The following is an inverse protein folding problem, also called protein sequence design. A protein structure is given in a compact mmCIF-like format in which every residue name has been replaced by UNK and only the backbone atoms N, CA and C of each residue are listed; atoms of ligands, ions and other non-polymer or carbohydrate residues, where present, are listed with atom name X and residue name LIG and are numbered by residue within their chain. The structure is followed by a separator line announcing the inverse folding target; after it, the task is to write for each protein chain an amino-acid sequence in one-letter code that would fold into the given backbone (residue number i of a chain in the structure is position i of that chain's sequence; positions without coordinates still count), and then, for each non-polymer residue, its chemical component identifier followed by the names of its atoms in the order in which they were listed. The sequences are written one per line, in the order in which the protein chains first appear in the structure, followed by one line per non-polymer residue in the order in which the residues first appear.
data_IF_191989988842
#
_entry.id   IF_191989988842
#
_cell.length_a   1.000
_cell.length_b   1.000
_cell.length_c   1.000
_cell.angle_alpha   90.00
_cell.angle_beta   90.00
_cell.angle_gamma   90.00
#
_symmetry.space_group_name_H-M   'P 1'
#
loop_
_entity.id
_entity.type
_entity.pdbx_description
1 polymer ?
#
# COMPACT_ATOMS: atom_id res chain seq x y z
N UNK A 1 7.62 -78.89 -12.42
CA UNK A 1 7.19 -77.67 -11.39
C UNK A 1 7.41 -77.41 -9.93
N UNK A 2 9.21 -77.32 -10.42
CA UNK A 2 10.17 -77.26 -9.20
C UNK A 2 10.58 -75.83 -8.48
N UNK A 3 10.96 -75.21 -10.21
CA UNK A 3 11.47 -73.89 -10.14
C UNK A 3 10.96 -72.75 -9.30
N UNK A 4 9.62 -72.88 -9.31
CA UNK A 4 8.75 -71.52 -8.40
C UNK A 4 8.95 -71.12 -7.02
N UNK A 5 9.27 -72.70 -6.57
CA UNK A 5 8.87 -73.16 -5.05
C UNK A 5 10.51 -72.53 -4.35
N UNK A 6 11.26 -72.94 -4.99
CA UNK A 6 12.59 -72.41 -4.24
C UNK A 6 12.70 -70.61 -4.53
N UNK A 7 12.23 -70.31 -5.20
CA UNK A 7 12.52 -68.81 -6.11
C UNK A 7 11.82 -68.02 -4.40
N UNK A 8 10.55 -68.23 -3.69
CA UNK A 8 10.01 -67.80 -2.98
C UNK A 8 10.67 -68.64 -2.08
N UNK A 9 11.16 -69.19 -1.22
CA UNK A 9 12.06 -69.28 -0.01
C UNK A 9 13.71 -68.26 0.10
N UNK A 10 14.15 -68.48 -0.96
CA UNK A 10 15.39 -67.33 -1.26
C UNK A 10 14.61 -65.99 -1.27
N UNK A 11 13.74 -65.37 -1.50
CA UNK A 11 13.16 -63.85 -1.80
C UNK A 11 12.95 -63.63 0.22
N UNK A 12 12.28 -64.96 0.66
CA UNK A 12 12.08 -64.89 2.39
C UNK A 12 12.89 -64.57 2.72
N UNK A 13 13.75 -66.00 2.82
CA UNK A 13 15.55 -65.78 3.47
C UNK A 13 16.08 -64.80 3.24
N UNK A 14 15.94 -64.13 2.20
CA UNK A 14 16.48 -62.54 1.90
C UNK A 14 15.78 -61.54 2.58
N UNK A 15 15.06 -61.32 2.83
CA UNK A 15 13.87 -60.50 3.69
C UNK A 15 14.16 -60.62 5.20
N UNK A 16 14.65 -62.26 5.58
CA UNK A 16 14.63 -62.86 7.29
C UNK A 16 15.96 -61.61 7.59
N UNK A 17 17.13 -61.93 6.33
CA UNK A 17 18.87 -61.45 6.39
C UNK A 17 18.33 -60.24 6.58
N UNK A 18 18.48 -59.64 5.61
CA UNK A 18 18.22 -58.05 6.08
C UNK A 18 17.33 -57.31 7.42
N UNK A 19 16.19 -58.19 8.16
CA UNK A 19 15.85 -57.67 9.17
C UNK A 19 16.59 -57.98 10.42
N UNK A 20 17.67 -59.52 10.47
CA UNK A 20 18.52 -59.28 11.12
C UNK A 20 19.34 -58.22 11.52
N UNK A 21 20.21 -58.32 9.96
CA UNK A 21 21.07 -56.86 10.53
C UNK A 21 20.82 -55.65 10.83
N UNK A 22 19.04 -55.33 10.34
CA UNK A 22 18.70 -54.37 10.80
C UNK A 22 18.40 -54.39 12.15
N UNK A 23 17.97 -55.16 13.06
CA UNK A 23 18.19 -55.76 14.53
C UNK A 23 19.59 -55.39 14.77
N UNK A 24 20.24 -56.39 14.07
CA UNK A 24 22.08 -56.35 14.90
C UNK A 24 22.40 -54.55 15.03
N UNK A 25 22.20 -54.01 13.79
CA UNK A 25 22.11 -52.69 13.74
C UNK A 25 21.32 -51.63 14.89
N UNK A 26 20.27 -51.34 15.52
CA UNK A 26 19.78 -51.25 16.10
C UNK A 26 20.21 -51.59 17.82
N UNK A 27 20.40 -52.81 17.74
CA UNK A 27 21.91 -53.42 18.65
C UNK A 27 22.94 -52.64 19.30
N UNK A 28 23.72 -52.66 18.20
CA UNK A 28 25.04 -51.54 18.38
C UNK A 28 24.73 -50.26 18.18
N UNK A 29 23.53 -49.74 18.06
CA UNK A 29 23.40 -47.94 17.84
C UNK A 29 23.36 -48.11 19.42
N UNK A 30 22.20 -48.81 20.11
CA UNK A 30 22.25 -48.90 21.30
C UNK A 30 23.19 -48.80 22.53
N UNK A 31 24.13 -49.96 22.27
CA UNK A 31 25.30 -50.57 23.01
C UNK A 31 26.21 -49.10 22.99
N UNK A 32 26.55 -48.59 21.99
CA UNK A 32 27.23 -47.34 21.59
C UNK A 32 26.81 -46.27 22.00
N UNK A 33 25.87 -46.21 22.70
CA UNK A 33 25.22 -44.84 22.91
C UNK A 33 25.04 -45.20 25.05
N UNK A 34 25.17 -46.71 24.81
CA UNK A 34 25.28 -46.80 26.57
C UNK A 34 26.95 -46.91 26.97
N UNK A 35 27.63 -47.32 26.27
CA UNK A 35 29.04 -47.21 26.70
C UNK A 35 29.25 -45.75 26.15
N UNK A 36 29.43 -44.90 25.44
CA UNK A 36 29.40 -43.60 25.90
C UNK A 36 28.96 -42.79 27.06
N UNK A 37 28.23 -43.27 27.67
CA UNK A 37 27.79 -42.80 28.99
C UNK A 37 28.19 -43.51 30.64
N UNK A 38 29.04 -44.50 29.92
CA UNK A 38 29.92 -45.09 31.50
C UNK A 38 31.50 -44.48 31.42
N UNK A 39 31.85 -43.62 30.72
CA UNK A 39 33.17 -43.41 30.87
C UNK A 39 33.54 -41.80 31.49
N UNK A 40 32.31 -41.53 32.28
CA UNK A 40 32.46 -40.65 32.95
C UNK A 40 32.63 -40.81 34.72
N UNK A 41 32.70 -41.77 35.12
CA UNK A 41 33.23 -41.92 36.61
C UNK A 41 34.86 -41.78 36.65
N UNK A 42 35.07 -40.62 37.11
CA UNK A 42 36.30 -40.14 37.74
C UNK A 42 36.20 -39.73 39.02
N UNK A 43 36.08 -40.84 39.95
CA UNK A 43 36.79 -40.73 41.10
C UNK A 43 36.62 -39.41 42.17
N UNK A 44 35.49 -38.85 43.15
CA UNK A 44 35.24 -37.90 44.08
C UNK A 44 36.23 -38.21 45.39
N UNK A 45 37.37 -37.53 45.91
CA UNK A 45 38.27 -37.05 46.30
C UNK A 45 37.35 -36.60 47.64
N UNK A 46 37.10 -36.97 48.49
CA UNK A 46 36.79 -36.14 49.80
C UNK A 46 37.72 -35.05 50.28
N UNK A 47 37.89 -33.28 50.29
CA UNK A 47 37.95 -32.79 51.20
C UNK A 47 37.79 -31.31 51.15
N UNK A 48 37.00 -30.56 51.83
CA UNK A 48 37.07 -29.10 52.04
C UNK A 48 36.59 -27.66 50.88
N UNK A 49 35.39 -27.70 51.51
CA UNK A 49 35.08 -26.07 51.60
C UNK A 49 35.56 -24.94 50.20
N UNK A 50 34.23 -24.91 49.51
CA UNK A 50 33.47 -23.60 48.89
C UNK A 50 32.63 -23.63 48.15
N UNK A 51 31.67 -22.90 48.68
CA UNK A 51 30.58 -22.99 47.62
C UNK A 51 30.91 -21.95 46.53
N UNK A 52 31.58 -22.47 45.40
CA UNK A 52 31.33 -21.63 43.72
C UNK A 52 29.95 -21.52 43.50
N UNK A 53 28.51 -20.98 43.51
CA UNK A 53 27.90 -21.37 42.29
C UNK A 53 28.34 -20.26 41.06
N UNK A 54 28.69 -21.49 40.31
CA UNK A 54 29.25 -21.19 38.81
C UNK A 54 27.99 -21.58 38.64
N UNK A 55 26.94 -21.20 38.19
CA UNK A 55 26.24 -21.70 36.44
C UNK A 55 27.38 -21.99 35.35
N UNK A 56 27.33 -23.18 35.20
CA UNK A 56 28.15 -23.46 33.52
C UNK A 56 27.45 -22.94 32.93
N UNK A 57 27.22 -21.40 32.67
CA UNK A 57 26.91 -20.74 30.79
C UNK A 57 27.85 -21.20 30.00
N UNK A 58 27.80 -22.44 29.41
CA UNK A 58 28.66 -21.83 27.92
C UNK A 58 28.14 -20.65 27.36
N UNK A 59 28.63 -19.63 26.85
CA UNK A 59 28.65 -17.99 26.22
C UNK A 59 28.41 -18.65 24.83
N UNK A 60 27.53 -19.32 24.37
CA UNK A 60 27.34 -19.11 22.82
C UNK A 60 27.01 -17.81 22.59
N UNK A 61 27.59 -17.32 21.20
CA UNK A 61 27.36 -16.48 20.70
C UNK A 61 26.38 -16.55 19.69
N UNK A 62 25.80 -15.96 19.23
CA UNK A 62 24.47 -15.52 18.06
C UNK A 62 25.40 -14.86 17.24
N UNK A 63 25.38 -15.44 15.48
CA UNK A 63 25.64 -14.40 14.57
C UNK A 63 24.40 -14.74 13.58
N UNK A 64 23.41 -13.62 12.94
CA UNK A 64 22.65 -13.68 11.63
C UNK A 64 23.89 -13.58 10.39
N UNK A 65 23.46 -14.55 10.04
CA UNK A 65 24.62 -14.16 8.47
C UNK A 65 23.76 -14.22 7.34
N UNK A 66 23.89 -13.05 6.18
CA UNK A 66 22.88 -12.29 4.92
C UNK A 66 22.20 -11.53 5.78
N UNK A 67 21.80 -10.57 6.47
CA UNK A 67 20.95 -9.98 7.10
C UNK A 67 21.08 -8.66 7.85
N UNK A 68 20.79 -7.75 7.96
CA UNK A 68 20.80 -6.85 9.21
C UNK A 68 20.07 -7.34 9.94
N UNK A 69 20.36 -7.22 11.54
CA UNK A 69 19.21 -8.08 12.92
C UNK A 69 19.57 -7.18 14.29
N UNK A 70 18.66 -6.97 15.01
CA UNK A 70 18.82 -7.04 16.02
C UNK A 70 18.39 -8.11 16.99
N UNK A 71 19.08 -8.37 18.13
CA UNK A 71 18.76 -8.97 19.35
C UNK A 71 17.73 -8.12 20.64
N UNK A 72 16.58 -8.91 20.39
CA UNK A 72 15.72 -8.71 21.33
C UNK A 72 16.08 -8.60 23.13
N UNK A 73 15.67 -7.71 23.63
CA UNK A 73 15.78 -8.03 25.21
C UNK A 73 14.58 -7.50 25.95
N UNK A 74 13.70 -8.19 26.46
CA UNK A 74 12.79 -8.00 27.30
C UNK A 74 13.39 -6.93 28.38
N UNK A 75 12.92 -5.36 28.75
CA UNK A 75 12.86 -4.48 29.39
C UNK A 75 12.76 -4.98 30.66
N UNK A 76 13.85 -4.83 31.70
CA UNK A 76 13.75 -5.40 32.84
C UNK A 76 13.81 -7.20 33.30
N UNK A 77 14.07 -7.67 32.25
CA UNK A 77 14.06 -9.29 32.67
C UNK A 77 16.23 -9.65 32.52
N UNK A 78 16.51 -10.43 33.59
CA UNK A 78 17.73 -10.90 33.79
C UNK A 78 17.99 -11.84 32.79
N UNK A 79 19.28 -12.14 32.59
CA UNK A 79 19.63 -13.19 31.76
C UNK A 79 19.21 -14.51 31.76
N UNK A 80 19.05 -14.61 33.29
CA UNK A 80 18.37 -16.07 33.97
C UNK A 80 17.62 -16.54 33.18
N UNK A 81 16.46 -16.12 32.91
CA UNK A 81 15.02 -16.82 32.81
C UNK A 81 14.54 -16.98 31.55
N UNK A 82 15.68 -16.98 30.08
CA UNK A 82 15.31 -17.13 29.05
C UNK A 82 16.18 -18.38 28.42
N UNK A 83 17.13 -18.51 30.00
CA UNK A 83 18.40 -19.77 29.69
C UNK A 83 18.07 -20.97 31.04
N UNK A 84 18.04 -22.15 30.59
CA UNK A 84 18.17 -23.18 31.30
C UNK A 84 19.40 -23.87 31.32
N UNK A 85 19.94 -24.58 31.87
CA UNK A 85 21.43 -25.72 32.18
C UNK A 85 21.83 -26.20 30.80
N UNK A 86 20.23 -26.40 29.68
CA UNK A 86 20.31 -26.98 28.60
C UNK A 86 19.84 -26.59 27.40
N UNK A 87 19.13 -25.45 27.90
CA UNK A 87 18.56 -24.64 26.58
C UNK A 87 18.58 -22.84 26.54
N UNK A 88 19.09 -21.86 25.69
CA UNK A 88 19.09 -21.07 25.51
C UNK A 88 18.26 -20.23 24.59
N UNK A 89 17.29 -18.95 24.81
CA UNK A 89 16.23 -18.78 23.91
C UNK A 89 16.86 -17.18 23.77
N UNK A 90 17.09 -17.11 22.50
CA UNK A 90 17.11 -15.32 21.96
C UNK A 90 16.68 -15.04 21.05
N UNK A 91 15.49 -14.11 21.17
CA UNK A 91 14.49 -13.33 20.66
C UNK A 91 15.70 -12.51 19.19
N UNK A 92 14.95 -12.18 18.27
CA UNK A 92 15.73 -11.47 17.69
C UNK A 92 14.81 -11.13 16.37
N UNK A 93 15.55 -9.99 15.36
CA UNK A 93 14.44 -9.45 14.40
C UNK A 93 15.45 -9.20 13.27
N UNK A 94 14.67 -9.94 12.40
CA UNK A 94 15.65 -9.73 11.05
C UNK A 94 15.34 -8.19 10.18
N UNK A 95 16.03 -7.26 10.35
CA UNK A 95 15.60 -5.59 9.65
C UNK A 95 15.56 -5.75 7.82
N UNK A 96 16.53 -6.06 7.54
CA UNK A 96 16.83 -6.25 5.95
C UNK A 96 17.92 -8.00 5.12
N UNK A 97 17.48 -8.84 4.68
CA UNK A 97 18.50 -10.04 3.91
C UNK A 97 18.33 -9.96 2.82
N UNK A 98 19.36 -10.24 2.12
CA UNK A 98 19.92 -10.08 0.70
C UNK A 98 20.00 -11.64 0.31
N UNK A 99 20.13 -12.57 1.01
CA UNK A 99 20.11 -13.95 1.04
C UNK A 99 19.41 -14.66 2.24
N UNK A 100 18.82 -15.92 1.52
CA UNK A 100 17.96 -16.32 2.72
C UNK A 100 18.62 -16.73 4.06
N UNK A 101 18.23 -15.94 5.48
CA UNK A 101 19.57 -15.44 6.44
C UNK A 101 19.61 -17.01 7.08
N UNK A 102 21.15 -17.42 7.57
CA UNK A 102 21.11 -18.16 8.61
C UNK A 102 21.66 -18.01 9.99
N UNK A 103 21.38 -18.51 11.21
CA UNK A 103 21.82 -18.34 12.30
C UNK A 103 22.95 -18.86 12.38
N UNK A 104 23.83 -18.34 12.93
CA UNK A 104 25.21 -19.06 13.43
C UNK A 104 25.23 -19.16 14.82
N UNK A 105 25.54 -20.44 15.11
CA UNK A 105 25.52 -20.19 16.95
C UNK A 105 27.05 -21.16 16.83
N UNK A 106 27.56 -20.25 17.49
CA UNK A 106 29.43 -20.52 18.28
C UNK A 106 29.73 -20.54 19.44
N UNK A 107 29.97 -21.71 19.45
CA UNK A 107 30.98 -22.16 21.09
C UNK A 107 32.33 -22.42 21.06
N UNK A 108 33.30 -21.81 21.64
CA UNK A 108 34.44 -21.63 21.41
C UNK A 108 35.36 -21.86 19.78
N UNK A 109 35.32 -22.61 19.15
CA UNK A 109 35.92 -23.48 18.52
C UNK A 109 35.18 -23.85 17.46
N UNK A 110 33.75 -24.49 17.93
CA UNK A 110 32.52 -24.71 17.20
C UNK A 110 31.76 -24.18 16.66
N UNK A 111 31.11 -24.20 15.79
CA UNK A 111 30.19 -23.76 14.93
C UNK A 111 28.90 -24.36 14.61
N UNK A 112 27.77 -23.84 14.34
CA UNK A 112 26.75 -25.01 13.46
C UNK A 112 25.88 -23.60 13.22
N UNK A 113 25.51 -23.87 11.96
CA UNK A 113 24.56 -22.98 11.09
C UNK A 113 23.10 -23.28 11.04
N UNK A 114 22.45 -22.81 10.69
CA UNK A 114 20.60 -23.04 10.38
C UNK A 114 20.31 -22.15 9.57
N UNK A 115 19.80 -22.13 8.53
CA UNK A 115 19.11 -21.00 7.54
C UNK A 115 17.35 -21.11 8.24
N UNK A 116 17.57 -19.61 8.95
CA UNK A 116 16.05 -19.02 8.83
C UNK A 116 15.03 -19.62 8.17
N UNK A 117 13.77 -20.73 8.28
CA UNK A 117 12.96 -21.02 7.76
C UNK A 117 12.15 -20.03 7.08
N UNK A 118 11.75 -20.36 5.47
CA UNK A 118 11.31 -19.04 4.60
C UNK A 118 10.30 -18.40 5.43
N UNK A 119 8.87 -19.07 5.44
CA UNK A 119 7.61 -18.84 6.23
C UNK A 119 7.53 -17.58 7.29
N UNK A 120 8.91 -18.05 7.71
CA UNK A 120 9.25 -17.00 8.79
C UNK A 120 9.99 -15.62 8.53
N UNK A 121 10.27 -15.49 7.59
CA UNK A 121 11.59 -14.17 6.59
C UNK A 121 10.22 -13.94 5.19
N UNK A 122 9.41 -14.42 4.64
CA UNK A 122 8.57 -14.41 3.45
C UNK A 122 7.10 -13.69 4.13
N UNK A 123 6.86 -12.45 4.39
CA UNK A 123 5.19 -12.01 4.13
C UNK A 123 4.54 -12.68 3.29
N UNK A 124 4.86 -13.04 2.15
CA UNK A 124 4.08 -13.52 1.22
C UNK A 124 4.49 -14.72 0.61
N UNK A 125 4.01 -15.91 0.78
CA UNK A 125 4.44 -17.19 0.27
C UNK A 125 3.75 -17.18 -1.12
N UNK A 126 2.91 -16.29 -2.22
CA UNK A 126 2.32 -16.27 -2.84
C UNK A 126 3.02 -15.87 -4.41
N UNK A 127 4.12 -15.41 -3.96
CA UNK A 127 5.05 -14.94 -4.79
C UNK A 127 6.58 -15.82 -4.83
N UNK A 128 6.52 -16.74 -4.79
CA UNK A 128 7.61 -17.70 -4.77
C UNK A 128 8.76 -17.41 -5.96
N UNK A 129 9.40 -16.90 -5.93
CA UNK A 129 10.74 -16.08 -6.27
C UNK A 129 12.04 -16.15 -5.74
N UNK A 130 12.22 -17.45 -5.18
CA UNK A 130 13.68 -18.01 -4.80
C UNK A 130 14.97 -16.71 -5.62
N UNK A 131 15.79 -16.15 -4.89
CA UNK A 131 16.81 -15.28 -5.32
C UNK A 131 16.47 -14.40 -6.06
N UNK A 132 15.56 -14.08 -5.85
CA UNK A 132 14.84 -12.30 -6.66
C UNK A 132 14.53 -11.31 -6.04
N UNK A 133 14.00 -11.33 -4.68
CA UNK A 133 13.68 -10.61 -3.86
C UNK A 133 14.40 -10.29 -2.58
N UNK A 134 15.04 -9.21 -1.89
CA UNK A 134 15.21 -9.29 -0.45
C UNK A 134 13.74 -9.80 0.55
N UNK A 135 14.13 -10.13 1.11
CA UNK A 135 13.24 -10.69 2.67
C UNK A 135 13.00 -9.44 3.46
N UNK A 136 11.74 -9.65 3.74
CA UNK A 136 10.97 -7.99 3.65
C UNK A 136 10.76 -7.25 2.80
N UNK A 137 10.65 -7.35 1.26
CA UNK A 137 9.81 -6.37 0.57
C UNK A 137 8.51 -6.72 1.01
N UNK A 138 7.36 -5.46 0.45
CA UNK A 138 6.41 -5.22 0.68
C UNK A 138 5.66 -3.96 0.21
N UNK A 139 4.11 -4.35 -0.86
CA UNK A 139 3.77 -3.26 -1.40
C UNK A 139 3.15 -2.33 -0.65
N UNK A 140 3.64 -0.89 -1.36
CA UNK A 140 2.98 -0.34 -0.64
C UNK A 140 2.30 0.93 -1.55
N UNK A 141 0.97 1.54 -0.89
CA UNK A 141 0.33 2.56 -1.85
C UNK A 141 0.14 3.59 -1.37
N UNK A 142 -0.04 4.71 -2.08
CA UNK A 142 -0.34 5.97 -2.33
C UNK A 142 -1.44 6.99 -3.08
N UNK A 143 -2.60 7.13 -2.30
CA UNK A 143 -3.50 7.65 -3.00
C UNK A 143 -3.07 8.90 -3.39
N UNK A 144 -3.09 9.29 -5.24
CA UNK A 144 -3.01 10.54 -5.78
C UNK A 144 -3.65 11.67 -5.51
N UNK A 145 -5.28 11.08 -5.62
CA UNK A 145 -6.37 11.55 -5.97
C UNK A 145 -7.74 11.51 -4.74
N UNK A 146 -6.97 12.11 -3.53
CA UNK A 146 -7.66 12.04 -1.88
C UNK A 146 -9.51 12.63 -2.28
N UNK A 147 -9.66 13.74 -2.84
CA UNK A 147 -10.75 14.23 -3.41
C UNK A 147 -11.25 14.04 -5.04
N UNK A 148 -12.26 13.38 -5.38
CA UNK A 148 -12.13 13.19 -6.93
C UNK A 148 -13.97 13.71 -6.90
N UNK A 149 -13.68 14.46 -8.39
CA UNK A 149 -15.17 15.11 -8.51
C UNK A 149 -16.18 14.30 -9.93
N UNK A 150 -17.11 14.75 -9.56
CA UNK A 150 -18.28 14.10 -10.48
C UNK A 150 -17.75 14.66 -11.84
N UNK A 151 -17.24 15.69 -12.01
CA UNK A 151 -17.05 16.46 -13.41
C UNK A 151 -15.45 15.27 -13.75
N UNK A 152 -14.56 14.94 -13.15
CA UNK A 152 -13.18 14.14 -13.63
C UNK A 152 -13.32 12.77 -12.46
N UNK A 153 -14.58 11.87 -12.68
CA UNK A 153 -14.37 10.63 -11.93
C UNK A 153 -13.29 9.63 -11.87
N UNK A 154 -12.13 9.95 -11.81
CA UNK A 154 -11.02 9.25 -11.74
C UNK A 154 -10.30 8.91 -10.48
N UNK A 155 -10.07 7.61 -9.74
CA UNK A 155 -9.24 7.71 -8.45
C UNK A 155 -7.69 6.96 -8.78
N UNK A 156 -6.69 7.85 -8.57
CA UNK A 156 -5.53 7.33 -9.31
C UNK A 156 -5.10 6.45 -7.44
N UNK A 157 -3.99 5.15 -7.70
CA UNK A 157 -3.35 4.92 -6.56
C UNK A 157 -2.65 4.43 -7.09
N UNK A 158 -1.06 4.82 -6.64
CA UNK A 158 0.21 4.48 -6.92
C UNK A 158 0.42 3.50 -6.81
N UNK A 159 1.09 2.41 -6.16
CA UNK A 159 1.48 1.15 -6.35
C UNK A 159 3.24 1.36 -6.50
N UNK A 160 4.07 0.76 -5.10
CA UNK A 160 5.15 0.63 -5.46
C UNK A 160 5.77 -0.37 -4.61
N UNK A 161 7.38 -0.96 -4.61
CA UNK A 161 8.07 -2.23 -3.65
C UNK A 161 8.89 -1.46 -3.40
N UNK A 162 8.76 -1.88 -1.94
CA UNK A 162 9.33 -1.27 -0.90
C UNK A 162 10.56 -2.46 -0.22
N UNK A 163 11.83 -1.79 0.06
CA UNK A 163 12.23 -2.80 0.44
C UNK A 163 13.47 -3.85 -0.10
N UNK A 164 12.99 -3.74 -1.60
CA UNK A 164 14.06 -4.25 -2.70
C UNK A 164 15.09 -3.59 -3.19
N UNK A 165 16.12 -4.62 -3.42
CA UNK A 165 17.40 -4.04 -4.17
C UNK A 165 17.40 -3.61 -5.66
N UNK A 166 17.00 -3.25 -6.56
CA UNK A 166 16.38 -2.55 -7.68
C UNK A 166 18.27 -2.44 -8.36
N UNK A 167 19.41 -2.04 -7.76
CA UNK A 167 20.27 -2.19 -8.67
C UNK A 167 20.86 -3.60 -8.90
N UNK A 168 20.26 -4.76 -9.09
CA UNK A 168 20.39 -5.92 -9.65
C UNK A 168 19.52 -6.19 -10.77
N UNK A 169 20.56 -6.05 -12.05
CA UNK A 169 19.88 -5.98 -12.98
C UNK A 169 18.96 -7.03 -13.82
N UNK A 170 18.42 -6.65 -14.41
CA UNK A 170 17.68 -7.02 -15.96
C UNK A 170 16.78 -8.21 -15.64
N UNK A 171 16.38 -9.54 -15.30
CA UNK A 171 16.52 -10.90 -15.01
C UNK A 171 15.00 -10.73 -13.94
N UNK A 172 14.22 -9.97 -14.02
CA UNK A 172 13.31 -9.80 -12.54
C UNK A 172 12.19 -9.28 -12.89
N UNK A 173 12.18 -8.25 -14.33
CA UNK A 173 10.43 -7.71 -14.84
C UNK A 173 9.40 -9.27 -15.05
N UNK A 174 9.79 -10.08 -14.99
CA UNK A 174 9.04 -11.32 -15.27
C UNK A 174 7.90 -11.62 -14.41
N UNK A 175 8.75 -11.67 -13.05
CA UNK A 175 8.38 -11.94 -11.74
C UNK A 175 7.37 -11.02 -10.32
N UNK A 176 7.55 -9.96 -11.40
CA UNK A 176 6.84 -8.73 -10.80
C UNK A 176 4.65 -8.68 -10.23
N UNK A 177 4.53 -8.87 -8.91
CA UNK A 177 3.09 -9.36 -8.82
C UNK A 177 1.68 -7.98 -9.44
N UNK A 178 0.81 -8.56 -10.09
CA UNK A 178 -0.09 -7.85 -10.52
C UNK A 178 -0.93 -7.47 -9.36
N UNK A 179 -1.21 -5.63 -9.24
CA UNK A 179 -2.00 -5.34 -7.78
C UNK A 179 -3.31 -5.16 -8.40
N UNK A 180 -4.56 -5.26 -7.83
CA UNK A 180 -5.96 -5.18 -8.07
C UNK A 180 -6.09 -4.09 -6.79
N UNK A 181 -6.77 -2.90 -6.83
CA UNK A 181 -7.27 -2.01 -6.05
C UNK A 181 -9.00 -2.28 -6.33
N UNK A 182 -9.19 -2.31 -5.18
CA UNK A 182 -10.69 -1.84 -5.19
C UNK A 182 -11.27 -1.01 -5.03
N UNK A 183 -12.63 -0.27 -5.00
CA UNK A 183 -13.11 0.46 -4.37
C UNK A 183 -14.59 0.17 -3.85
N UNK A 184 -14.75 0.34 -3.27
CA UNK A 184 -16.23 0.16 -2.44
C UNK A 184 -16.98 0.91 -1.72
N UNK A 185 -18.33 1.21 -2.59
CA UNK A 185 -19.12 2.51 -1.83
C UNK A 185 -20.50 1.35 -1.71
N UNK A 186 -20.91 1.39 -0.31
CA UNK A 186 -22.28 0.68 0.03
C UNK A 186 -21.92 -0.49 -0.73
N UNK A 187 -22.72 -1.38 -1.58
CA UNK A 187 -23.07 -2.98 -1.97
C UNK A 187 -21.90 -2.66 -2.91
N UNK A 188 -21.85 -1.66 -3.93
CA UNK A 188 -21.11 -1.42 -4.79
C UNK A 188 -19.26 -1.60 -4.81
N UNK A 189 -18.88 -2.21 -6.05
CA UNK A 189 -17.72 -2.22 -6.33
C UNK A 189 -17.09 -1.97 -7.82
N UNK A 190 -15.86 -1.53 -7.80
CA UNK A 190 -15.41 -0.92 -8.79
C UNK A 190 -14.05 -1.40 -8.36
N UNK A 191 -13.04 -2.02 -10.01
CA UNK A 191 -11.79 -2.54 -9.71
C UNK A 191 -10.96 -1.80 -11.11
N UNK A 192 -9.67 -2.04 -10.72
CA UNK A 192 -8.39 -1.17 -11.45
C UNK A 192 -7.30 -2.08 -10.94
N UNK A 193 -6.55 -2.74 -11.85
CA UNK A 193 -5.56 -3.59 -12.04
C UNK A 193 -4.39 -2.87 -12.77
N UNK A 194 -3.26 -3.24 -12.30
CA UNK A 194 -2.06 -2.69 -12.88
C UNK A 194 -1.06 -3.56 -12.43
N UNK A 195 0.13 -3.93 -13.27
CA UNK A 195 1.32 -4.83 -13.50
C UNK A 195 2.49 -3.81 -12.79
N UNK A 196 2.91 -4.10 -11.64
CA UNK A 196 4.46 -3.76 -11.21
C UNK A 196 5.48 -4.16 -12.23
N UNK A 197 6.15 -3.03 -12.70
CA UNK A 197 7.23 -3.21 -13.42
C UNK A 197 7.70 -2.14 -13.32
N UNK A 198 8.70 -2.25 -14.31
CA UNK A 198 10.11 -1.46 -14.85
C UNK A 198 11.55 -1.01 -13.73
N UNK A 199 12.12 -0.27 -13.97
CA UNK A 199 13.43 0.14 -12.38
C UNK A 199 13.45 0.22 -11.57
N UNK A 200 11.91 1.26 -11.22
CA UNK A 200 12.04 1.35 -9.69
C UNK A 200 10.25 0.80 -9.09
N UNK A 201 10.03 -0.87 -10.06
CA UNK A 201 8.96 -1.45 -9.40
C UNK A 201 7.37 -0.46 -9.09
N UNK A 202 7.04 0.25 -9.92
CA UNK A 202 6.40 1.30 -9.58
C UNK A 202 5.15 1.14 -10.54
N UNK A 203 3.68 1.06 -10.12
CA UNK A 203 2.59 1.08 -10.86
C UNK A 203 1.44 1.61 -10.62
N UNK A 204 0.69 2.55 -11.36
CA UNK A 204 -0.44 3.48 -11.48
C UNK A 204 -1.79 2.54 -12.02
N UNK A 205 -2.49 2.10 -10.54
CA UNK A 205 -3.85 1.86 -11.20
C UNK A 205 -4.99 3.03 -11.29
N UNK A 206 -5.76 3.12 -11.94
CA UNK A 206 -6.85 3.97 -12.29
C UNK A 206 -8.75 3.62 -11.69
N UNK A 207 -9.23 3.99 -11.26
CA UNK A 207 -10.44 3.64 -10.87
C UNK A 207 -11.41 4.82 -11.50
N UNK A 208 -12.87 3.90 -11.93
CA UNK A 208 -13.73 5.06 -12.41
C UNK A 208 -14.78 4.56 -11.35
N UNK A 209 -15.58 5.71 -10.16
CA UNK A 209 -16.41 5.27 -9.90
C UNK A 209 -18.05 5.69 -10.40
N UNK A 210 -18.64 4.47 -10.22
CA UNK A 210 -19.67 5.12 -10.73
C UNK A 210 -20.88 6.64 -10.38
N UNK A 211 -20.92 7.43 -11.52
CA UNK A 211 -21.72 8.42 -11.73
C UNK A 211 -23.09 8.63 -10.09
N UNK A 212 -23.62 7.25 -9.98
CA UNK A 212 -24.32 7.33 -8.69
C UNK A 212 -24.01 7.84 -7.30
N UNK A 213 -22.61 7.25 -7.10
CA UNK A 213 -21.87 7.36 -5.98
C UNK A 213 -21.17 8.53 -5.58
N UNK A 214 -21.81 9.69 -6.75
CA UNK A 214 -20.86 11.05 -6.23
C UNK A 214 -22.59 11.66 -6.10
N UNK A 215 -23.57 10.95 -6.15
CA UNK A 215 -25.34 11.69 -5.63
C UNK A 215 -24.74 11.66 -3.80
N UNK A 216 -25.45 12.67 -3.25
CA UNK A 216 -25.73 13.38 -2.36
C UNK A 216 -26.59 12.27 -1.26
N UNK A 217 -25.52 11.26 -0.57
CA UNK A 217 -26.50 10.53 0.06
C UNK A 217 -27.45 11.19 1.04
N UNK A 218 -29.04 11.16 1.18
CA UNK A 218 -30.10 10.99 1.51
C UNK A 218 -30.49 10.36 2.44
N UNK A 219 -29.21 9.38 3.01
CA UNK A 219 -29.37 8.30 4.15
C UNK A 219 -28.03 8.09 5.06
N UNK A 220 -28.20 8.92 6.28
CA UNK A 220 -26.91 8.67 7.29
C UNK A 220 -27.88 9.20 8.43
N UNK A 221 -28.29 8.23 9.01
CA UNK A 221 -28.87 8.72 10.79
C UNK A 221 -27.65 8.78 11.74
N UNK A 222 -26.96 10.23 11.44
CA UNK A 222 -26.15 10.93 12.49
C UNK A 222 -26.32 11.95 12.58
N UNK A 223 -26.51 12.93 13.12
CA UNK A 223 -27.19 14.23 14.06
C UNK A 223 -25.64 14.81 14.14
N UNK A 224 -24.21 14.66 12.94
CA UNK A 224 -23.18 15.46 13.50
C UNK A 224 -22.93 16.09 12.45
N UNK A 225 -22.69 17.59 12.17
CA UNK A 225 -22.75 18.49 11.73
C UNK A 225 -21.70 18.01 10.48
N UNK A 226 -22.15 17.67 9.44
CA UNK A 226 -21.23 17.21 8.10
C UNK A 226 -21.07 18.57 7.59
N UNK A 227 -20.03 19.30 7.34
CA UNK A 227 -20.46 20.24 5.94
C UNK A 227 -20.44 20.01 4.85
N UNK A 228 -21.62 20.28 4.21
CA UNK A 228 -21.78 20.14 2.86
C UNK A 228 -20.91 20.14 1.79
N UNK A 229 -19.38 20.49 1.99
CA UNK A 229 -18.09 20.28 1.60
C UNK A 229 -17.83 18.89 1.70
N UNK A 230 -18.65 17.84 2.26
CA UNK A 230 -17.91 16.51 3.18
C UNK A 230 -17.33 15.68 2.31
N UNK A 231 -18.97 15.38 0.87
CA UNK A 231 -18.99 14.32 -0.25
C UNK A 231 -19.22 12.74 0.49
N UNK A 232 -19.32 12.21 -0.33
CA UNK A 232 -19.32 10.78 0.15
C UNK A 232 -18.54 9.94 -0.02
N UNK A 233 -17.74 9.53 1.30
CA UNK A 233 -16.03 8.80 1.73
C UNK A 233 -16.41 7.41 0.72
N UNK A 234 -15.40 6.99 0.10
CA UNK A 234 -15.97 5.65 -0.23
C UNK A 234 -14.00 4.88 0.10
N UNK A 235 -14.19 3.72 0.63
CA UNK A 235 -13.09 2.36 1.06
C UNK A 235 -12.36 2.17 -0.33
N UNK A 236 -10.87 2.07 0.13
CA UNK A 236 -10.00 1.48 -0.88
C UNK A 236 -9.31 0.40 -0.36
N UNK A 237 -9.07 -0.80 -0.98
CA UNK A 237 -8.26 -1.66 -1.29
C UNK A 237 -7.59 -2.58 -1.75
N UNK A 238 -6.58 -3.32 -1.66
CA UNK A 238 -5.90 -3.76 -2.21
C UNK A 238 -5.64 -5.10 -2.53
N UNK A 239 -5.70 -6.28 -3.63
CA UNK A 239 -4.95 -7.25 -3.63
C UNK A 239 -3.89 -7.43 -4.16
N UNK A 240 -3.03 -8.45 -4.36
CA UNK A 240 -1.78 -8.70 -5.15
C UNK A 240 -1.88 -10.14 -5.83
N UNK A 241 -1.76 -10.09 -6.66
CA UNK A 241 -1.94 -12.32 -7.06
C UNK A 241 -0.43 -12.08 -8.11
N UNK A 242 0.45 -13.20 -8.53
CA UNK A 242 1.35 -13.23 -9.55
C UNK A 242 0.66 -12.96 -10.70
N UNK A 243 1.76 -12.48 -11.68
CA UNK A 243 1.82 -12.94 -13.06
C UNK A 243 2.05 -14.04 -13.46
N UNK A 244 1.00 -14.50 -14.23
CA UNK A 244 0.99 -15.35 -15.05
C UNK A 244 0.90 -14.72 -16.70
N UNK A 245 2.14 -16.12 -17.60
CA UNK A 245 1.91 -15.86 -18.47
C UNK A 245 2.79 -14.21 -19.06
N UNK A 246 3.51 -13.66 -18.37
CA UNK A 246 3.27 -12.07 -18.62
C UNK A 246 2.56 -11.31 -18.64
N UNK A 247 1.01 -11.42 -18.47
CA UNK A 247 0.00 -10.48 -18.22
C UNK A 247 -0.43 -10.73 -16.72
N UNK A 248 -1.63 -9.94 -16.40
CA UNK A 248 -2.26 -9.78 -14.74
C UNK A 248 -3.86 -10.20 -15.38
N UNK A 249 -4.47 -11.13 -14.89
CA UNK A 249 -5.46 -11.54 -15.24
C UNK A 249 -6.86 -10.45 -14.51
N UNK A 250 -7.14 -9.78 -15.46
CA UNK A 250 -7.63 -8.50 -14.97
C UNK A 250 -9.22 -9.05 -15.16
N UNK A 251 -10.05 -9.68 -14.07
CA UNK A 251 -11.33 -9.98 -13.97
C UNK A 251 -12.09 -8.99 -14.65
N UNK A 252 -11.83 -8.82 -16.10
CA UNK A 252 -12.90 -8.41 -16.52
C UNK A 252 -14.49 -8.67 -16.62
N UNK A 253 -15.60 -8.68 -16.23
CA UNK A 253 -16.90 -9.03 -16.16
C UNK A 253 -17.28 -9.15 -17.40
N UNK A 254 -17.18 -9.94 -18.03
CA UNK A 254 -18.10 -10.77 -19.16
C UNK A 254 -18.61 -12.15 -18.83
N UNK A 255 -20.33 -11.50 -18.45
CA UNK A 255 -20.98 -12.51 -18.34
C UNK A 255 -20.44 -13.95 -17.83
N UNK A 256 -21.11 -14.31 -16.67
CA UNK A 256 -22.06 -15.36 -16.37
C UNK A 256 -22.04 -16.75 -18.06
N UNK A 257 -20.88 -17.18 -18.19
CA UNK A 257 -21.08 -18.14 -19.12
C UNK A 257 -20.08 -19.06 -18.41
N UNK A 258 -21.12 -20.37 -17.93
CA UNK A 258 -20.87 -21.69 -17.69
C UNK A 258 -19.75 -22.20 -18.57
N UNK A 259 -18.15 -21.93 -18.38
CA UNK A 259 -17.20 -23.21 -18.40
C UNK A 259 -16.27 -23.23 -17.57
N UNK A 260 -16.65 -24.30 -16.91
CA UNK A 260 -15.38 -24.86 -16.05
C UNK A 260 -14.55 -25.10 -17.00
N UNK A 261 -13.79 -24.17 -16.78
CA UNK A 261 -11.88 -24.33 -17.27
C UNK A 261 -11.27 -23.94 -15.84
N UNK A 262 -11.23 -25.13 -14.96
CA UNK A 262 -10.11 -25.52 -14.60
C UNK A 262 -9.31 -24.38 -13.63
N UNK A 263 -9.80 -23.34 -12.80
CA UNK A 263 -9.23 -22.11 -12.47
C UNK A 263 -8.62 -23.10 -11.37
N UNK A 264 -7.52 -23.27 -11.66
CA UNK A 264 -5.99 -23.28 -11.18
C UNK A 264 -6.20 -22.10 -9.59
N UNK A 265 -6.37 -22.54 -9.02
CA UNK A 265 -6.36 -21.41 -7.42
C UNK A 265 -5.32 -20.58 -7.59
N UNK A 266 -5.73 -19.63 -8.23
CA UNK A 266 -3.89 -18.79 -8.23
C UNK A 266 -4.15 -18.07 -6.69
N UNK A 267 -3.20 -18.33 -6.41
CA UNK A 267 -2.76 -17.66 -5.06
C UNK A 267 -2.62 -16.22 -5.09
N UNK A 268 -3.72 -15.72 -4.15
CA UNK A 268 -4.11 -14.25 -3.71
C UNK A 268 -4.03 -13.87 -2.59
N UNK A 269 -3.48 -12.66 -2.38
CA UNK A 269 -3.10 -12.22 -0.80
C UNK A 269 -3.79 -11.83 -0.44
N UNK A 270 -4.73 -11.84 1.08
CA UNK A 270 -5.50 -11.01 1.71
C UNK A 270 -5.66 -9.50 1.30
N UNK A 271 -6.84 -9.05 1.32
CA UNK A 271 -7.45 -7.86 1.20
C UNK A 271 -7.05 -6.96 2.08
N UNK A 272 -5.98 -5.90 2.05
CA UNK A 272 -5.38 -4.91 2.52
C UNK A 272 -5.88 -3.57 2.14
N UNK A 273 -6.29 -2.87 3.39
CA UNK A 273 -6.75 -1.55 3.17
C UNK A 273 -6.28 -0.36 3.01
N UNK A 274 -6.19 0.62 2.41
CA UNK A 274 -5.29 1.26 1.78
C UNK A 274 -5.96 3.04 2.24
N UNK A 275 -6.86 2.95 2.84
CA UNK A 275 -7.75 4.65 3.14
C UNK A 275 -8.97 4.86 2.44
N UNK A 276 -9.46 6.10 2.32
CA UNK A 276 -10.64 6.56 2.26
C UNK A 276 -10.12 7.45 0.81
N UNK A 277 -11.64 7.66 0.19
CA UNK A 277 -11.02 9.05 -0.89
C UNK A 277 -12.53 9.68 -1.28
N UNK A 278 -13.00 11.12 -0.68
CA UNK A 278 -14.09 11.81 -0.90
C UNK A 278 -14.79 12.06 -2.19
N UNK A 279 -15.60 11.45 -2.65
CA UNK A 279 -16.56 11.99 -3.66
C UNK A 279 -17.22 13.02 -3.59
N UNK A 280 -17.02 14.18 -4.38
CA UNK A 280 -17.95 15.25 -4.16
C UNK A 280 -18.17 15.78 -5.73
N UNK A 281 -20.03 15.51 -5.40
CA UNK A 281 -20.99 15.94 -6.10
C UNK A 281 -20.36 17.77 -6.77
N UNK A 282 -20.28 18.04 -8.33
CA UNK A 282 -20.49 19.10 -8.78
C UNK A 282 -21.59 19.20 -9.57
N UNK A 283 -22.33 20.21 -9.15
CA UNK A 283 -23.71 20.57 -8.92
C UNK A 283 -24.27 20.65 -10.16
N UNK A 284 -24.96 20.13 -10.51
CA UNK A 284 -25.50 20.51 -12.12
C UNK A 284 -26.23 21.95 -12.44
N UNK A 285 -25.23 22.76 -13.39
CA UNK A 285 -25.73 23.78 -13.57
C UNK A 285 -24.43 24.38 -13.38
N UNK A 286 -23.52 24.24 -12.47
CA UNK A 286 -22.19 24.80 -11.95
C UNK A 286 -21.32 24.40 -13.41
N UNK A 287 -21.60 25.36 -14.20
CA UNK A 287 -20.64 24.99 -15.73
C UNK A 287 -19.55 25.29 -15.14
N UNK A 288 -18.02 24.30 -15.79
CA UNK A 288 -17.03 23.95 -15.17
C UNK A 288 -16.34 25.41 -15.19
N UNK A 289 -16.77 26.35 -14.53
CA UNK A 289 -16.25 28.05 -14.42
C UNK A 289 -14.83 28.07 -14.40
N UNK A 290 -14.17 28.49 -15.02
CA UNK A 290 -12.83 28.95 -15.24
C UNK A 290 -12.64 30.04 -14.36
N UNK A 291 -11.62 30.01 -13.47
CA UNK A 291 -11.43 31.29 -12.39
C UNK A 291 -10.03 31.39 -12.34
N UNK A 292 -9.88 32.88 -13.14
CA UNK A 292 -8.80 33.43 -12.91
C UNK A 292 -9.15 34.48 -11.42
N UNK A 293 -7.79 34.36 -10.50
CA UNK A 293 -7.55 35.21 -9.60
C UNK A 293 -6.45 36.34 -9.88
N UNK A 294 -6.76 37.98 -10.17
CA UNK A 294 -6.05 38.94 -10.11
C UNK A 294 -5.61 40.12 -8.97
N UNK A 295 -4.68 39.30 -8.30
CA UNK A 295 -3.98 39.59 -7.32
C UNK A 295 -4.96 38.39 -6.40
N UNK A 296 -4.62 39.28 -4.96
CA UNK A 296 -5.55 38.95 -3.58
C UNK A 296 -7.18 39.45 -3.58
N UNK A 297 -7.28 40.30 -4.18
CA UNK A 297 -8.28 40.94 -4.00
C UNK A 297 -10.35 40.97 -5.12
N UNK A 298 -9.89 40.41 -6.42
CA UNK A 298 -10.33 39.81 -7.58
C UNK A 298 -10.04 38.74 -7.72
N UNK A 299 -11.32 38.51 -8.60
CA UNK A 299 -11.55 36.57 -8.84
C UNK A 299 -12.29 36.58 -9.73
N UNK A 300 -12.04 37.10 -11.10
CA UNK A 300 -13.16 36.39 -11.89
C UNK A 300 -13.88 34.57 -12.41
N UNK A 301 -14.54 34.61 -13.22
CA UNK A 301 -14.95 33.54 -13.03
C UNK A 301 -15.76 33.30 -14.10
N UNK A 302 -15.69 32.62 -14.93
CA UNK A 302 -16.54 32.60 -16.42
C UNK A 302 -16.41 30.93 -17.15
N UNK A 303 -17.65 30.56 -17.92
CA UNK A 303 -17.63 29.34 -18.58
C UNK A 303 -16.63 28.83 -19.07
N UNK A 304 -15.97 27.49 -18.90
CA UNK A 304 -14.80 26.98 -19.55
C UNK A 304 -15.30 26.03 -20.73
N UNK A 305 -16.60 26.01 -21.44
CA UNK A 305 -16.94 25.59 -22.39
C UNK A 305 -16.54 26.24 -23.69
N UNK A 306 -15.97 25.68 -24.58
CA UNK A 306 -15.61 26.82 -25.82
C UNK A 306 -16.81 27.15 -26.79
N UNK A 307 -16.66 28.65 -26.97
CA UNK A 307 -18.32 28.97 -26.91
C UNK A 307 -17.94 28.92 -28.81
N UNK A 308 -19.36 29.13 -29.23
CA UNK A 308 -19.85 28.84 -30.88
C UNK A 308 -19.95 30.04 -31.33
N UNK A 309 -19.93 30.93 -32.75
CA UNK A 309 -20.21 31.99 -32.87
C UNK A 309 -21.63 32.89 -32.22
N UNK A 310 -22.54 32.08 -32.08
CA UNK A 310 -23.41 32.59 -31.28
C UNK A 310 -23.68 33.05 -29.88
N UNK A 311 -22.79 32.44 -29.47
CA UNK A 311 -22.91 32.35 -27.62
C UNK A 311 -22.22 33.60 -26.84
N UNK A 312 -22.72 34.02 -25.71
CA UNK A 312 -22.47 34.89 -25.27
C UNK A 312 -21.64 34.39 -24.06
N UNK A 313 -20.52 34.56 -23.84
CA UNK A 313 -19.72 34.44 -22.39
C UNK A 313 -19.83 35.44 -21.61
N UNK A 314 -19.98 35.17 -20.16
CA UNK A 314 -20.40 35.70 -18.88
C UNK A 314 -18.80 35.83 -18.18
N UNK A 315 -18.62 37.17 -17.79
CA UNK A 315 -17.24 36.97 -16.76
C UNK A 315 -17.99 37.46 -15.58
N UNK A 316 -17.99 36.67 -14.41
CA UNK A 316 -18.49 37.40 -13.07
C UNK A 316 -17.03 37.90 -12.53
N UNK A 317 -17.53 39.02 -11.77
CA UNK A 317 -16.13 39.48 -11.30
C UNK A 317 -16.94 40.07 -9.69
N UNK A 318 -15.96 38.66 -9.01
CA UNK A 318 -15.97 38.68 -7.31
C UNK A 318 -15.01 39.12 -6.93
N UNK A 319 -15.28 39.77 -5.59
CA UNK A 319 -14.59 40.42 -4.30
C UNK A 319 -14.19 38.98 -4.00
N UNK A 320 -13.03 39.32 -3.19
CA UNK A 320 -12.63 38.41 -2.54
C UNK A 320 -13.02 38.49 -1.03
N UNK A 321 -13.65 37.73 -0.15
CA UNK A 321 -14.01 38.23 1.58
C UNK A 321 -13.20 39.09 2.55
N UNK A 322 -11.81 38.56 2.20
CA UNK A 322 -10.66 39.56 2.79
C UNK A 322 -10.28 41.20 2.10
N UNK A 323 -10.73 41.44 0.99
CA UNK A 323 -10.52 42.08 0.49
C UNK A 323 -11.59 43.57 0.91
N UNK A 324 -10.88 44.37 1.14
CA UNK A 324 -11.91 45.56 1.17
C UNK A 324 -11.67 46.69 0.42
N UNK A 325 -11.42 46.59 -0.83
CA UNK A 325 -11.82 47.38 -2.01
C UNK A 325 -12.78 48.70 -1.39
N UNK A 326 -12.71 49.72 -2.19
CA UNK A 326 -13.81 50.90 -2.42
C UNK A 326 -13.84 51.09 -3.57
N UNK A 327 -12.49 51.01 -4.46
CA UNK A 327 -12.95 51.35 -6.02
C UNK A 327 -12.04 50.12 -6.52
N UNK A 328 -12.07 49.98 -7.58
CA UNK A 328 -11.41 49.33 -8.88
C UNK A 328 -11.45 49.53 -9.92
N UNK A 329 -10.53 49.73 -10.94
CA UNK A 329 -10.51 49.50 -12.60
C UNK A 329 -10.22 48.45 -12.92
N UNK A 330 -10.80 47.74 -14.02
CA UNK A 330 -10.71 46.39 -14.86
C UNK A 330 -10.88 47.24 -15.95
N UNK A 331 -9.62 46.54 -16.86
CA UNK A 331 -9.44 47.38 -18.10
C UNK A 331 -9.38 45.68 -19.07
N UNK A 332 -10.22 45.47 -20.28
CA UNK A 332 -10.41 44.14 -20.67
C UNK A 332 -10.00 44.29 -22.57
N UNK A 333 -9.47 43.72 -23.05
CA UNK A 333 -9.10 43.98 -24.56
C UNK A 333 -9.99 42.64 -24.80
N UNK A 334 -10.49 43.00 -26.02
CA UNK A 334 -10.89 41.88 -26.78
C UNK A 334 -10.37 41.65 -28.38
N UNK A 335 -10.13 40.32 -28.22
CA UNK A 335 -9.58 39.58 -29.65
C UNK A 335 -10.58 39.69 -31.05
N UNK A 336 -9.97 39.99 -32.14
CA UNK A 336 -10.78 40.31 -33.26
C UNK A 336 -11.74 39.15 -33.07
N UNK A 337 -13.03 39.54 -33.70
CA UNK A 337 -14.10 38.24 -33.86
C UNK A 337 -15.01 38.16 -32.48
N UNK A 338 -14.78 39.29 -31.59
CA UNK A 338 -15.52 39.21 -30.21
C UNK A 338 -16.18 40.51 -29.98
N UNK A 339 -17.36 40.48 -29.19
CA UNK A 339 -17.64 42.32 -29.23
C UNK A 339 -18.22 42.04 -28.21
N UNK A 340 -18.15 43.33 -27.44
CA UNK A 340 -18.39 43.53 -25.97
C UNK A 340 -19.76 44.38 -26.37
N UNK A 341 -20.79 43.24 -25.02
CA UNK A 341 -21.84 44.00 -25.01
C UNK A 341 -22.74 44.57 -23.61
N UNK A 342 -22.38 44.21 -22.88
CA UNK A 342 -22.16 45.23 -21.76
C UNK A 342 -21.22 44.41 -20.24
N UNK A 343 -21.84 45.35 -19.24
CA UNK A 343 -21.44 45.15 -17.66
C UNK A 343 -22.59 45.59 -16.76
N UNK A 344 -22.80 44.72 -16.01
CA UNK A 344 -23.42 45.19 -15.12
C UNK A 344 -23.52 45.22 -13.72
N UNK A 345 -23.46 46.18 -12.57
CA UNK A 345 -23.69 45.62 -11.30
C UNK A 345 -24.53 44.42 -10.59
N UNK A 346 -23.76 43.36 -10.33
CA UNK A 346 -24.63 42.46 -9.39
C UNK A 346 -25.54 42.95 -8.62
N UNK A 347 -25.16 43.83 -7.94
CA UNK A 347 -26.06 44.50 -6.79
C UNK A 347 -25.81 46.05 -7.10
N UNK A 348 -26.35 46.99 -7.85
CA UNK A 348 -26.80 48.38 -8.10
C UNK A 348 -26.59 49.19 -6.95
N UNK A 349 -27.04 48.67 -5.26
CA UNK A 349 -27.42 49.31 -4.65
C UNK A 349 -26.21 49.50 -3.31
N UNK A 350 -25.21 48.79 -3.91
CA UNK A 350 -23.61 48.52 -3.32
C UNK A 350 -23.00 49.21 -4.27
N UNK A 351 -22.69 49.04 -5.69
CA UNK A 351 -21.74 48.50 -6.36
C UNK A 351 -22.11 50.01 -7.51
N UNK A 352 -21.62 51.10 -7.94
CA UNK A 352 -21.72 52.00 -8.89
C UNK A 352 -20.72 52.05 -10.38
N UNK A 353 -20.75 51.74 -11.38
CA UNK A 353 -20.04 50.99 -12.87
C UNK A 353 -20.17 52.40 -13.95
N UNK A 354 -19.02 52.85 -13.74
CA UNK A 354 -18.97 53.86 -14.96
C UNK A 354 -18.25 52.78 -16.59
N UNK A 355 -18.59 52.94 -17.78
CA UNK A 355 -18.12 51.95 -18.28
C UNK A 355 -17.22 53.10 -19.45
N UNK A 356 -16.34 52.77 -20.06
CA UNK A 356 -15.25 53.71 -21.15
C UNK A 356 -14.68 52.61 -22.18
N UNK A 357 -15.15 53.16 -23.07
CA UNK A 357 -14.75 52.31 -24.53
C UNK A 357 -14.29 53.22 -25.27
N UNK A 358 -12.91 51.90 -25.20
CA UNK A 358 -12.05 52.89 -26.40
C UNK A 358 -11.87 52.52 -27.43
N UNK A 359 -11.50 53.62 -28.61
CA UNK A 359 -11.34 53.30 -30.40
C UNK A 359 -10.86 51.61 -30.47
N UNK A 360 -9.96 51.17 -29.97
CA UNK A 360 -9.35 49.53 -30.13
C UNK A 360 -10.02 48.40 -29.63
N UNK A 361 -11.58 48.35 -28.65
CA UNK A 361 -11.59 47.56 -28.65
C UNK A 361 -11.10 47.19 -27.40
N UNK A 362 -10.85 48.35 -26.35
CA UNK A 362 -10.32 48.10 -25.15
C UNK A 362 -11.33 48.64 -24.47
N UNK A 363 -11.73 48.37 -23.40
CA UNK A 363 -13.11 48.63 -22.77
C UNK A 363 -12.50 48.62 -20.58
N UNK A 364 -12.95 49.62 -20.20
CA UNK A 364 -12.34 50.04 -18.87
C UNK A 364 -13.77 50.16 -18.07
N UNK A 365 -13.94 49.15 -17.12
CA UNK A 365 -14.74 49.58 -15.83
C UNK A 365 -14.48 49.62 -14.79
N UNK A 366 -14.68 51.17 -14.45
CA UNK A 366 -14.43 51.80 -13.09
C UNK A 366 -15.64 51.63 -12.34
N UNK A 367 -15.18 51.02 -10.91
CA UNK A 367 -16.44 50.39 -10.42
C UNK A 367 -16.41 50.79 -8.90
N UNK A 368 -17.14 51.59 -8.39
CA UNK A 368 -17.12 52.20 -7.14
C UNK A 368 -17.90 52.04 -5.78
N UNK A 369 -17.45 51.29 -5.07
CA UNK A 369 -18.73 51.01 -4.13
C UNK A 369 -19.54 52.38 -3.02
N UNK A 370 -20.63 52.16 -3.20
CA UNK A 370 -21.06 53.07 -2.60
C UNK A 370 -21.60 53.31 -1.33
N UNK A 371 -21.33 54.57 -0.43
CA UNK A 371 -20.91 54.43 1.28
C UNK A 371 -22.17 54.02 1.57
N UNK A 372 -22.53 53.44 2.54
CA UNK A 372 -23.66 53.21 3.02
C UNK A 372 -24.46 54.83 3.34
N UNK A 373 -25.37 54.81 2.80
CA UNK A 373 -26.41 55.85 3.06
C UNK A 373 -26.49 56.60 4.68
N UNK A 374 -26.17 57.45 5.34
CA UNK A 374 -26.32 57.90 6.47
C UNK A 374 -27.80 58.47 6.86
N UNK A 375 -28.59 57.05 7.06
CA UNK A 375 -29.49 57.87 7.21
C UNK A 375 -30.85 56.53 8.28
N UNK A 376 -30.59 56.67 9.42
CA UNK A 376 -31.50 57.27 10.57
C UNK A 376 -30.35 56.70 11.90
N UNK A 377 -30.19 57.17 13.27
CA UNK A 377 -30.14 57.66 14.25
C UNK A 377 -31.45 57.22 14.47
N UNK A 378 -31.53 55.61 15.39
CA UNK A 378 -32.41 55.37 16.13
C UNK A 378 -32.77 56.51 17.54
N UNK A 379 -33.28 57.09 17.57
CA UNK A 379 -33.35 58.40 18.79
C UNK A 379 -34.01 56.96 20.03
#
# INVERSE_FOLDING_TARGET
METCLDQRAALRKKMRSQRRIWMLLQIVLATITAVSTQDLSSKEMTDSRSPVPLPVFLPVSYEVQDADYLFLKEAGQDFMRNSSMQSHTQPFVILRASRQPAVSASYGAMYTERLVPLDLVQSVQLFNAPGVFTFNWKIQAFVLTPRVFSSKPKVRVLFYVAGRDWSKGESAEDELPCVTVYAFWQTQEVRGSCAVGGERGTCMAELVPVPGWFALGSEGTSRERQDPSAGNSVELYYQAQPRINGKCNTGNGSRWSSSQQQTENIPVTPMQRIGSVNLLQVPKGMATLSRLKLGNAIVIRTSSKPLKKTDIATFYILMASSAQLTNFTLRASVKKGVTFRTATPSNSLLWDITLDLGADGAIAAICQRKAPIPGKRRV
#
